data_IF_170160922427
#
_entry.id   IF_170160922427
#
_cell.length_a   1.000
_cell.length_b   1.000
_cell.length_c   1.000
_cell.angle_alpha   90.00
_cell.angle_beta   90.00
_cell.angle_gamma   90.00
#
_symmetry.space_group_name_H-M   'P 1'
#
loop_
_entity.id
_entity.type
_entity.pdbx_description
1 polymer ?
#
# COMPACT_ATOMS: atom_id res chain seq x y z
N UNK A 1 10.25 -3.32 -2.54
CA UNK A 1 9.51 -3.42 -1.19
C UNK A 1 8.08 -4.23 -1.13
N UNK A 2 7.16 -4.53 -0.44
CA UNK A 2 6.18 -4.80 0.05
C UNK A 2 4.85 -4.10 -0.93
N UNK A 3 3.98 -4.83 -2.34
CA UNK A 3 3.05 -4.63 -2.36
C UNK A 3 1.58 -4.88 -2.40
N UNK A 4 0.79 -3.88 -2.27
CA UNK A 4 -0.66 -3.81 -1.81
C UNK A 4 -1.24 -4.78 -2.08
N UNK A 5 -0.84 -4.73 -4.12
CA UNK A 5 -1.99 -5.08 -4.85
C UNK A 5 -2.52 -6.59 -5.03
N UNK A 6 -1.02 -7.75 -4.95
CA UNK A 6 -1.48 -8.77 -4.92
C UNK A 6 -1.86 -9.42 -3.44
N UNK A 7 -1.20 -8.66 -2.71
CA UNK A 7 -1.82 -9.22 -1.22
C UNK A 7 -3.64 -9.25 -1.13
N UNK A 8 -4.30 -8.16 -1.72
CA UNK A 8 -5.54 -7.44 -1.78
C UNK A 8 -5.98 -8.72 -2.81
N UNK A 9 -5.79 -8.90 -3.73
CA UNK A 9 -6.10 -10.03 -4.67
C UNK A 9 -6.41 -11.49 -4.22
N UNK A 10 -5.02 -11.64 -3.26
CA UNK A 10 -5.03 -13.46 -2.64
C UNK A 10 -6.24 -13.52 -1.63
N UNK A 11 -7.06 -12.13 -0.97
CA UNK A 11 -8.01 -11.96 -0.24
C UNK A 11 -9.29 -12.53 -0.88
N UNK A 12 -9.30 -12.37 -2.20
CA UNK A 12 -9.92 -12.36 -3.16
C UNK A 12 -10.39 -13.72 -4.02
N UNK A 13 -9.46 -13.93 -4.53
CA UNK A 13 -8.57 -15.16 -5.31
C UNK A 13 -9.09 -16.58 -4.63
N UNK A 14 -8.46 -16.62 -2.95
CA UNK A 14 -8.45 -17.94 -2.79
C UNK A 14 -9.86 -18.09 -1.90
N UNK A 15 -10.77 -19.06 -2.26
CA UNK A 15 -11.77 -19.86 -1.68
C UNK A 15 -11.72 -19.88 -0.11
N UNK A 16 -10.68 -20.40 0.12
CA UNK A 16 -10.32 -20.29 1.97
C UNK A 16 -10.37 -19.12 2.25
N UNK A 17 -9.99 -18.28 2.16
CA UNK A 17 -9.77 -16.79 2.57
C UNK A 17 -11.21 -16.04 3.01
N UNK A 18 -11.61 -16.05 1.42
CA UNK A 18 -12.72 -15.70 0.84
C UNK A 18 -13.92 -15.73 1.84
N UNK A 19 -14.05 -16.98 2.01
CA UNK A 19 -14.95 -17.97 3.27
C UNK A 19 -15.18 -17.28 4.21
N UNK A 20 -13.75 -16.90 4.69
CA UNK A 20 -13.18 -17.34 6.20
C UNK A 20 -12.92 -15.94 6.54
N UNK A 21 -12.18 -15.38 6.09
CA UNK A 21 -12.36 -13.58 6.54
C UNK A 21 -12.19 -13.16 5.36
N UNK A 22 -12.42 -11.40 6.10
CA UNK A 22 -12.75 -10.02 5.01
C UNK A 22 -11.57 -9.51 5.16
N UNK A 23 -11.13 -9.04 4.27
CA UNK A 23 -9.80 -7.62 4.03
C UNK A 23 -11.33 -6.29 4.86
N UNK A 24 -11.17 -5.98 5.83
CA UNK A 24 -11.70 -4.50 6.22
C UNK A 24 -10.88 -3.47 5.73
N UNK A 25 -9.74 -2.87 5.64
CA UNK A 25 -9.16 -2.04 4.65
C UNK A 25 -7.42 -2.61 4.98
N UNK A 26 -6.98 -1.61 4.41
CA UNK A 26 -5.26 -0.85 4.06
C UNK A 26 -4.77 0.28 5.10
N UNK A 27 -3.57 -0.31 6.30
CA UNK A 27 -3.61 1.62 6.98
C UNK A 27 -2.23 1.55 6.49
N UNK A 28 -1.81 2.31 6.03
CA UNK A 28 -0.53 2.84 5.27
C UNK A 28 0.02 3.63 6.93
N UNK A 29 0.91 3.59 7.33
CA UNK A 29 1.98 4.26 8.39
C UNK A 29 3.16 5.11 7.77
N UNK A 30 2.98 6.40 7.46
CA UNK A 30 3.60 7.62 6.83
C UNK A 30 4.31 8.71 8.15
N UNK A 31 5.89 8.64 7.43
CA UNK A 31 6.55 9.33 8.53
C UNK A 31 6.66 10.47 7.75
N UNK A 32 5.70 11.61 8.90
CA UNK A 32 5.58 13.03 7.92
C UNK A 32 7.01 13.43 7.70
N UNK A 33 8.01 13.40 8.35
CA UNK A 33 9.55 14.00 8.34
C UNK A 33 9.90 14.23 7.21
N UNK A 34 9.64 12.31 6.50
CA UNK A 34 10.61 12.01 5.05
C UNK A 34 9.73 11.67 4.24
N UNK A 35 8.51 12.19 4.28
CA UNK A 35 7.43 11.91 3.41
C UNK A 35 7.87 12.55 1.92
N UNK A 36 7.75 14.05 1.94
CA UNK A 36 8.20 14.18 0.72
C UNK A 36 9.34 13.53 -0.11
N UNK A 37 10.76 13.59 0.54
CA UNK A 37 11.68 12.64 -0.05
C UNK A 37 11.19 11.52 -0.69
N UNK A 38 10.03 10.39 -0.55
CA UNK A 38 10.38 8.96 -1.23
C UNK A 38 9.01 9.47 -1.75
N UNK A 39 8.00 10.98 -1.83
CA UNK A 39 6.88 10.70 -2.89
C UNK A 39 7.45 11.40 -3.77
N UNK A 40 8.56 12.47 -3.84
CA UNK A 40 8.86 13.00 -4.91
C UNK A 40 10.48 12.35 -5.64
N UNK A 41 10.84 11.37 -5.03
CA UNK A 41 11.66 10.38 -5.80
C UNK A 41 10.99 9.90 -7.59
N UNK A 42 12.04 10.23 -8.01
CA UNK A 42 11.38 10.17 -9.73
C UNK A 42 12.48 8.72 -9.65
N UNK A 43 11.17 8.19 -9.91
CA UNK A 43 11.69 6.50 -10.66
C UNK A 43 12.33 6.58 -12.26
N UNK A 44 12.75 5.17 -12.55
CA UNK A 44 12.68 5.13 -14.55
C UNK A 44 11.51 5.12 -14.63
N UNK A 45 11.50 5.52 -16.22
CA UNK A 45 10.36 5.46 -16.91
C UNK A 45 9.60 4.02 -16.76
N UNK A 46 8.58 3.77 -16.33
CA UNK A 46 7.88 2.72 -16.48
C UNK A 46 7.37 1.89 -14.94
N UNK A 47 8.50 2.34 -13.98
CA UNK A 47 8.74 1.44 -12.62
C UNK A 47 7.72 3.45 -11.99
N UNK A 48 7.00 2.34 -11.38
CA UNK A 48 5.97 2.96 -10.13
C UNK A 48 6.81 3.65 -8.52
N UNK A 49 6.23 4.70 -8.78
CA UNK A 49 7.03 4.80 -7.11
C UNK A 49 6.60 4.13 -6.00
N UNK A 50 7.08 3.04 -5.09
CA UNK A 50 6.73 2.30 -4.20
C UNK A 50 5.63 2.93 -3.00
N UNK A 51 6.02 4.45 -2.70
CA UNK A 51 5.71 5.47 -1.71
C UNK A 51 4.41 5.82 -1.75
N UNK A 52 4.51 6.22 -3.49
CA UNK A 52 2.99 6.63 -4.07
C UNK A 52 2.31 5.54 -4.17
N UNK A 53 2.33 4.13 -4.73
CA UNK A 53 1.25 2.97 -4.52
C UNK A 53 1.23 2.85 -3.46
N UNK A 54 1.63 2.81 -2.60
CA UNK A 54 1.37 2.18 -0.83
C UNK A 54 0.55 3.31 -0.23
N UNK A 55 0.34 4.57 -0.48
CA UNK A 55 -0.24 5.45 -0.45
C UNK A 55 -1.80 5.39 -1.39
N UNK A 56 -2.04 4.87 -2.59
CA UNK A 56 -2.59 5.09 -3.43
C UNK A 56 -3.81 3.73 -3.07
N UNK A 57 -3.06 2.68 -2.14
CA UNK A 57 -3.80 1.62 -1.92
C UNK A 57 -4.28 1.35 -0.38
N UNK A 58 -4.30 2.96 0.55
CA UNK A 58 -4.59 3.14 1.57
C UNK A 58 -6.14 3.82 2.01
N UNK A 59 -6.52 2.64 2.54
CA UNK A 59 -8.36 3.34 2.88
C UNK A 59 -7.93 4.20 4.43
N UNK A 60 -6.82 4.16 4.89
CA UNK A 60 -6.43 4.65 6.31
C UNK A 60 -4.96 5.10 6.01
N UNK A 61 -4.41 6.47 6.37
CA UNK A 61 -3.16 6.97 6.54
C UNK A 61 -3.15 7.23 7.90
N UNK A 62 -2.43 6.54 8.56
CA UNK A 62 -1.40 7.54 9.98
C UNK A 62 0.17 7.94 9.68
N UNK A 63 -0.24 9.43 10.01
CA UNK A 63 1.38 9.69 10.03
C UNK A 63 1.87 9.58 11.38
N UNK A 64 3.24 9.72 11.48
CA UNK A 64 3.73 9.74 12.58
C UNK A 64 5.21 10.51 12.49
N UNK A 65 6.09 10.70 13.68
CA UNK A 65 6.92 11.63 13.65
C UNK A 65 6.51 13.28 13.30
#
# INVERSE_FOLDING_TARGET
>A
LANPAPIIQTFYSEDRLFNDVKLDGVVTLVDAKHAGIHLDEVKPKGVVNEAVEQIAYADRIILNK
#
